data_IF_234050381329
#
_entry.id   IF_234050381329
#
_cell.length_a   1.000
_cell.length_b   1.000
_cell.length_c   1.000
_cell.angle_alpha   90.00
_cell.angle_beta   90.00
_cell.angle_gamma   90.00
#
_symmetry.space_group_name_H-M   'P 1'
#
loop_
_entity.id
_entity.type
_entity.pdbx_description
1 polymer ?
#
# COMPACT_ATOMS: atom_id res chain seq x y z
N UNK A 1 -17.31 -19.47 -21.55
CA UNK A 1 -18.03 -18.37 -20.87
C UNK A 1 -17.19 -17.63 -19.79
N UNK A 2 -17.02 -16.08 -20.37
CA UNK A 2 -16.20 -15.02 -19.10
C UNK A 2 -17.04 -14.81 -18.20
N UNK A 3 -16.71 -15.61 -16.78
CA UNK A 3 -17.34 -14.95 -15.91
C UNK A 3 -17.77 -13.28 -15.44
N UNK A 4 -18.88 -13.17 -15.24
CA UNK A 4 -19.69 -11.56 -14.98
C UNK A 4 -18.72 -10.85 -13.89
N UNK A 5 -18.22 -10.32 -14.13
CA UNK A 5 -17.54 -8.52 -12.97
C UNK A 5 -17.92 -9.26 -11.57
N UNK A 6 -19.19 -9.61 -11.23
CA UNK A 6 -19.47 -9.68 -9.87
C UNK A 6 -19.02 -10.90 -9.06
N UNK A 7 -19.17 -11.60 -10.75
CA UNK A 7 -18.33 -13.55 -9.92
C UNK A 7 -17.08 -13.71 -9.90
N UNK A 8 -16.68 -12.47 -10.13
CA UNK A 8 -15.36 -12.43 -10.09
C UNK A 8 -13.99 -11.31 -8.85
N UNK A 9 -15.74 -10.44 -8.49
CA UNK A 9 -15.26 -9.75 -7.26
C UNK A 9 -15.58 -10.54 -5.99
N UNK A 10 -16.58 -11.50 -5.63
CA UNK A 10 -16.59 -12.18 -5.21
C UNK A 10 -16.28 -13.13 -4.94
N UNK A 11 -14.86 -13.86 -5.93
CA UNK A 11 -14.32 -14.74 -5.67
C UNK A 11 -13.14 -13.93 -5.13
N UNK A 12 -12.54 -12.91 -6.05
CA UNK A 12 -11.50 -11.96 -5.09
C UNK A 12 -11.65 -11.60 -3.78
N UNK A 13 -12.61 -11.72 -3.20
CA UNK A 13 -13.52 -11.68 -1.78
C UNK A 13 -12.80 -12.51 -0.79
N UNK A 14 -13.27 -13.68 -1.38
CA UNK A 14 -12.90 -15.02 -0.65
C UNK A 14 -11.56 -15.13 -0.33
N UNK A 15 -10.92 -14.84 -1.26
CA UNK A 15 -9.07 -15.46 -1.86
C UNK A 15 -8.62 -14.48 -0.63
N UNK A 16 -8.94 -13.03 -0.59
CA UNK A 16 -8.37 -12.34 0.08
C UNK A 16 -8.88 -12.59 1.38
N UNK A 17 -9.94 -12.34 2.02
CA UNK A 17 -10.76 -13.29 3.36
C UNK A 17 -9.72 -14.34 3.53
N UNK A 18 -9.52 -15.61 3.16
CA UNK A 18 -8.39 -16.27 3.50
C UNK A 18 -6.89 -15.99 3.47
N UNK A 19 -6.50 -15.50 2.65
CA UNK A 19 -5.54 -14.44 2.75
C UNK A 19 -4.69 -13.54 4.70
N UNK A 20 -6.00 -13.05 4.37
CA UNK A 20 -5.68 -11.79 5.71
C UNK A 20 -5.64 -12.98 6.98
N UNK A 21 -6.57 -13.80 7.02
CA UNK A 21 -6.67 -14.80 7.81
C UNK A 21 -5.34 -15.87 8.40
N UNK A 22 -5.22 -16.49 7.50
CA UNK A 22 -3.72 -16.41 7.37
C UNK A 22 -2.70 -15.71 7.56
N UNK A 23 -2.34 -14.29 6.93
CA UNK A 23 -1.76 -13.47 7.67
C UNK A 23 -1.44 -12.87 9.11
N UNK A 24 -3.04 -13.09 9.15
CA UNK A 24 -3.47 -12.72 11.30
C UNK A 24 -2.78 -14.01 11.46
N UNK A 25 -2.75 -15.06 11.64
CA UNK A 25 -2.04 -16.39 12.07
C UNK A 25 -0.77 -16.80 12.21
N UNK A 26 -0.10 -16.19 11.20
CA UNK A 26 1.46 -15.97 10.57
C UNK A 26 1.83 -15.08 11.78
N UNK A 27 1.27 -14.02 11.42
CA UNK A 27 1.72 -12.64 12.55
C UNK A 27 1.42 -13.14 14.52
N UNK A 28 0.22 -14.03 14.55
CA UNK A 28 0.22 -14.02 16.25
C UNK A 28 1.06 -15.15 16.37
N UNK A 29 1.38 -16.05 15.31
CA UNK A 29 2.84 -16.68 15.56
C UNK A 29 4.16 -16.15 15.89
N UNK A 30 4.54 -15.11 15.39
CA UNK A 30 5.54 -14.21 15.39
C UNK A 30 6.10 -15.00 14.65
N UNK A 31 5.36 -14.78 13.03
CA UNK A 31 6.75 -15.36 11.92
C UNK A 31 6.19 -14.01 11.24
N UNK A 32 7.57 -13.86 10.47
CA UNK A 32 8.03 -12.78 9.42
C UNK A 32 7.52 -13.66 8.27
N UNK A 33 7.22 -14.47 7.69
CA UNK A 33 7.08 -15.51 6.50
C UNK A 33 6.36 -14.34 5.43
N UNK A 34 6.27 -14.40 4.13
CA UNK A 34 5.39 -13.74 3.39
C UNK A 34 4.66 -15.14 3.28
N UNK A 35 3.14 -14.63 2.88
CA UNK A 35 2.11 -15.41 2.97
C UNK A 35 1.53 -15.59 1.77
N UNK A 36 1.01 -16.69 0.96
CA UNK A 36 0.42 -16.34 0.18
C UNK A 36 -1.00 -17.22 0.18
N UNK A 37 -1.89 -16.90 -0.84
CA UNK A 37 -3.36 -18.04 -1.28
C UNK A 37 -3.58 -17.69 -2.66
N UNK A 38 -4.32 -19.00 -2.93
CA UNK A 38 -4.80 -18.58 -4.52
C UNK A 38 -4.36 -17.24 -5.66
N UNK A 39 -2.50 -17.32 -5.53
CA UNK A 39 -2.32 -16.52 -6.45
C UNK A 39 -1.91 -15.03 -5.68
N UNK A 40 -2.91 -14.64 -4.68
CA UNK A 40 -2.37 -13.68 -3.95
C UNK A 40 -1.30 -13.70 -2.76
N UNK A 41 -0.93 -12.56 -3.15
CA UNK A 41 0.63 -12.36 -2.39
C UNK A 41 0.41 -10.95 -0.96
N UNK A 42 0.81 -11.19 0.36
CA UNK A 42 1.25 -10.31 1.04
C UNK A 42 2.16 -9.57 0.47
N UNK A 43 2.04 -8.13 0.67
CA UNK A 43 2.86 -6.77 0.24
C UNK A 43 3.53 -6.22 0.90
N UNK A 44 3.74 -4.77 1.70
CA UNK A 44 4.09 -3.84 2.26
C UNK A 44 2.91 -3.39 3.52
N UNK A 45 3.20 -3.06 4.45
CA UNK A 45 2.01 -2.18 5.54
C UNK A 45 2.18 -1.23 6.50
N UNK A 46 1.02 -0.66 6.59
CA UNK A 46 1.53 0.56 7.63
C UNK A 46 0.94 -0.25 8.86
N UNK A 47 0.99 0.41 10.21
CA UNK A 47 0.69 -0.23 11.29
C UNK A 47 1.68 -1.48 12.22
N UNK A 48 1.82 -1.24 13.10
CA UNK A 48 2.63 -1.99 13.75
C UNK A 48 1.84 -3.58 13.86
N UNK A 49 0.71 -3.86 14.12
CA UNK A 49 0.29 -5.54 14.01
C UNK A 49 -0.62 -5.36 12.88
N UNK A 50 -1.75 -6.70 12.59
CA UNK A 50 -2.98 -7.02 11.90
C UNK A 50 -4.45 -6.98 12.56
N UNK A 51 -3.91 -6.21 13.86
CA UNK A 51 -4.93 -5.77 14.69
C UNK A 51 -5.53 -4.26 14.20
N UNK A 52 -5.05 -3.49 13.73
CA UNK A 52 -4.88 -2.07 13.13
C UNK A 52 -4.37 -1.30 12.33
N UNK A 53 -4.44 -1.56 10.72
CA UNK A 53 -3.37 -1.33 10.02
C UNK A 53 -3.83 -1.35 8.41
N UNK A 54 -3.14 -1.40 7.39
CA UNK A 54 -3.44 -1.55 6.28
C UNK A 54 -2.11 -2.26 5.42
N UNK A 55 -2.52 -3.06 4.65
CA UNK A 55 -1.81 -4.28 4.00
C UNK A 55 -1.88 -4.10 2.49
N UNK A 56 -0.77 -4.15 1.93
CA UNK A 56 -1.33 -4.28 0.79
C UNK A 56 -1.27 -6.03 0.06
N UNK A 57 -2.09 -5.97 -0.90
CA UNK A 57 -1.53 -7.75 -1.45
C UNK A 57 -1.57 -7.31 -3.20
N UNK A 58 -0.69 -8.50 -3.70
CA UNK A 58 -1.03 -8.16 -5.12
C UNK A 58 -1.40 -9.98 -5.39
N UNK A 59 -1.86 -9.74 -6.99
CA UNK A 59 -2.36 -11.41 -7.14
C UNK A 59 -1.52 -11.29 -8.78
N UNK A 60 -1.29 -12.81 -8.64
CA UNK A 60 0.16 -12.99 -9.53
C UNK A 60 -0.98 -12.86 -11.80
N UNK A 61 -2.26 -12.44 -11.75
CA UNK A 61 -2.84 -12.10 -12.77
C UNK A 61 -3.22 -10.63 -12.90
N UNK A 62 -2.30 -9.81 -11.77
CA UNK A 62 -2.32 -8.54 -12.09
C UNK A 62 -3.12 -7.26 -10.91
N UNK A 63 -4.35 -7.81 -10.59
CA UNK A 63 -5.50 -7.61 -9.46
C UNK A 63 -4.51 -7.00 -8.28
N UNK A 64 -4.62 -5.91 -7.65
CA UNK A 64 -3.96 -5.62 -6.51
C UNK A 64 -5.28 -5.25 -5.45
N UNK A 65 -4.93 -5.45 -3.98
CA UNK A 65 -6.15 -4.80 -3.23
C UNK A 65 -5.08 -4.43 -1.79
N UNK A 66 -5.92 -3.14 -0.99
CA UNK A 66 -5.52 -2.71 -0.10
C UNK A 66 -6.75 -3.20 0.97
N UNK A 67 -6.06 -4.13 2.29
CA UNK A 67 -6.79 -4.57 2.99
C UNK A 67 -6.78 -4.09 4.61
N UNK A 68 -7.85 -3.44 4.87
CA UNK A 68 -7.63 -2.71 5.91
C UNK A 68 -8.18 -3.32 7.21
N UNK A 69 -7.30 -3.84 8.29
CA UNK A 69 -7.63 -3.98 9.60
C UNK A 69 -7.92 -2.87 10.30
N UNK A 70 -9.01 -3.29 11.04
CA UNK A 70 -9.88 -2.88 12.25
C UNK A 70 -10.07 -3.68 13.62
N UNK A 71 -9.48 -3.16 14.62
CA UNK A 71 -9.77 -4.09 15.79
C UNK A 71 -11.65 -4.29 16.18
N UNK A 72 -11.66 -5.79 15.73
CA UNK A 72 -13.23 -6.14 16.08
C UNK A 72 -13.69 -6.21 14.99
N UNK A 73 -13.82 -5.73 13.55
CA UNK A 73 -14.02 -5.58 12.52
C UNK A 73 -13.59 -6.66 11.60
N UNK A 74 -14.77 -7.09 10.43
CA UNK A 74 -14.25 -7.30 9.29
C UNK A 74 -13.66 -7.08 8.72
N UNK A 75 -12.06 -7.73 7.89
CA UNK A 75 -11.60 -7.42 6.99
C UNK A 75 -12.11 -6.42 5.80
N UNK A 76 -11.79 -4.91 5.50
CA UNK A 76 -12.28 -4.45 4.40
C UNK A 76 -11.33 -4.64 2.92
N UNK A 77 -11.73 -4.41 1.85
CA UNK A 77 -11.15 -4.99 1.04
C UNK A 77 -10.90 -2.91 -0.01
N UNK A 78 -10.42 -2.65 -1.03
CA UNK A 78 -10.27 -2.05 -1.63
C UNK A 78 -9.70 -2.71 -3.31
N UNK A 79 -10.33 -3.40 -4.15
CA UNK A 79 -9.81 -4.15 -5.34
C UNK A 79 -9.86 -3.66 -6.35
N UNK A 80 -8.38 -3.58 -7.03
CA UNK A 80 -8.29 -2.81 -7.98
C UNK A 80 -7.67 -4.07 -9.14
N UNK A 81 -9.12 -4.23 -9.82
CA UNK A 81 -8.84 -5.16 -11.29
C UNK A 81 -7.43 -4.61 -12.11
N UNK A 82 -7.40 -3.76 -12.20
CA UNK A 82 -5.93 -3.25 -13.14
C UNK A 82 -4.78 -3.04 -12.64
N UNK A 83 -4.66 -3.84 -11.09
CA UNK A 83 -3.43 -3.26 -10.40
C UNK A 83 -3.92 -1.71 -9.62
N UNK A 84 -2.59 -1.80 -8.67
CA UNK A 84 -2.07 -0.40 -8.36
C UNK A 84 -2.08 1.09 -9.98
N UNK A 85 -1.71 0.49 -10.74
CA UNK A 85 -2.31 0.91 -12.19
C UNK A 85 -1.36 2.03 -12.06
N UNK A 86 -0.69 2.40 -11.94
CA UNK A 86 0.20 3.67 -12.03
C UNK A 86 1.35 3.80 -12.69
N UNK A 87 1.80 5.36 -13.55
CA UNK A 87 2.82 5.40 -14.31
C UNK A 87 4.31 5.81 -13.50
N UNK A 88 4.92 4.51 -12.93
CA UNK A 88 6.08 4.27 -12.26
C UNK A 88 7.35 5.18 -12.89
N UNK A 89 7.21 5.13 -14.20
CA UNK A 89 8.43 5.35 -15.08
C UNK A 89 9.14 6.54 -14.52
N UNK A 90 8.44 8.01 -14.89
CA UNK A 90 8.70 9.44 -14.41
C UNK A 90 9.62 9.17 -12.90
N UNK A 91 9.21 8.49 -11.56
CA UNK A 91 8.96 9.16 -10.24
C UNK A 91 9.96 7.54 -9.65
N UNK A 92 9.87 6.57 -10.26
CA UNK A 92 10.31 5.12 -9.88
C UNK A 92 9.17 4.66 -8.62
N UNK A 93 8.33 5.60 -8.30
CA UNK A 93 6.89 5.04 -7.83
C UNK A 93 5.56 5.52 -7.71
N UNK A 94 4.89 5.00 -7.50
CA UNK A 94 3.49 6.31 -7.26
C UNK A 94 2.42 5.27 -6.22
N UNK A 95 1.79 6.48 -5.18
CA UNK A 95 0.87 6.28 -4.49
C UNK A 95 -0.56 5.80 -4.79
N UNK A 96 -0.40 5.15 -3.92
CA UNK A 96 -2.14 4.89 -3.90
C UNK A 96 -3.34 5.22 -3.07
N UNK A 97 -2.88 5.33 -1.67
CA UNK A 97 -3.40 5.73 -0.12
C UNK A 97 -2.04 6.35 0.69
N UNK A 98 -2.91 7.60 0.98
CA UNK A 98 -2.01 8.77 2.00
C UNK A 98 -2.60 9.14 2.95
N UNK A 99 -3.16 8.13 3.30
CA UNK A 99 -3.68 8.30 4.85
C UNK A 99 -4.12 7.22 5.25
N UNK A 100 -4.07 6.78 6.79
CA UNK A 100 -2.93 7.28 7.77
C UNK A 100 -1.63 7.58 7.52
N UNK A 101 -0.97 6.78 6.55
CA UNK A 101 0.45 6.78 5.86
C UNK A 101 0.45 6.81 4.43
N UNK A 102 1.61 6.44 3.70
CA UNK A 102 1.18 6.29 2.52
C UNK A 102 2.19 4.96 2.01
N UNK A 103 0.87 4.41 1.27
CA UNK A 103 0.88 2.96 0.45
C UNK A 103 0.94 3.13 -1.31
N UNK A 104 1.90 2.32 -1.64
CA UNK A 104 1.96 2.04 -3.33
C UNK A 104 2.40 1.30 -3.76
N UNK A 105 3.22 1.67 -5.41
CA UNK A 105 3.73 0.70 -5.85
C UNK A 105 5.58 1.31 -6.13
N UNK A 106 6.53 0.42 -6.25
CA UNK A 106 7.69 1.00 -6.98
C UNK A 106 8.11 0.16 -7.86
N UNK A 107 8.67 0.59 -8.98
CA UNK A 107 9.00 0.16 -10.02
C UNK A 107 10.12 -0.72 -9.84
N UNK A 108 10.60 -1.64 -10.74
CA UNK A 108 11.39 -2.61 -11.11
C UNK A 108 12.44 -1.79 -10.91
N UNK A 109 13.37 -2.70 -10.12
CA UNK A 109 15.15 -1.92 -9.38
C UNK A 109 14.75 -1.02 -8.88
N UNK A 110 13.73 -0.46 -8.46
CA UNK A 110 13.50 0.44 -7.16
C UNK A 110 14.49 -0.65 -5.70
N UNK A 111 15.34 -0.31 -4.81
CA UNK A 111 15.79 -0.89 -3.93
C UNK A 111 15.58 -0.21 -2.21
N UNK A 112 15.25 0.83 -2.39
CA UNK A 112 14.92 1.52 -1.36
C UNK A 112 14.42 3.27 -1.45
N UNK A 113 13.50 3.42 -0.51
CA UNK A 113 12.69 5.00 -0.67
C UNK A 113 12.69 5.40 0.51
N UNK A 114 12.90 6.05 0.51
CA UNK A 114 12.97 7.20 2.08
C UNK A 114 12.13 8.86 1.94
N UNK A 115 11.38 8.94 2.55
CA UNK A 115 10.89 9.94 3.77
C UNK A 115 10.76 10.87 4.30
N UNK A 116 11.67 12.13 3.54
CA UNK A 116 11.61 13.35 5.00
C UNK A 116 10.69 13.81 5.08
N UNK A 117 10.20 14.07 6.34
CA UNK A 117 9.29 14.48 6.74
C UNK A 117 9.00 16.00 6.93
N UNK A 118 8.41 17.14 7.29
CA UNK A 118 8.17 18.80 8.04
C UNK A 118 9.38 18.57 9.04
N UNK A 119 9.73 17.89 9.45
CA UNK A 119 10.52 17.98 10.58
C UNK A 119 12.37 17.85 10.20
N UNK A 120 12.11 17.31 9.10
CA UNK A 120 13.67 16.85 8.41
C UNK A 120 14.15 15.17 8.68
N UNK A 121 13.00 14.43 9.02
CA UNK A 121 13.19 13.04 10.01
C UNK A 121 13.11 12.52 8.96
N UNK A 122 13.94 11.29 8.30
CA UNK A 122 13.94 10.65 7.86
C UNK A 122 13.47 9.08 7.86
N UNK A 123 12.52 8.98 7.28
CA UNK A 123 11.67 7.69 7.27
C UNK A 123 11.67 6.52 6.68
N UNK A 124 12.20 5.41 6.43
CA UNK A 124 12.63 4.11 5.29
C UNK A 124 11.32 4.13 5.23
N UNK A 125 10.54 3.64 3.83
CA UNK A 125 9.53 2.97 3.16
C UNK A 125 9.78 0.88 3.80
N UNK A 126 9.22 0.50 4.37
CA UNK A 126 8.67 -0.89 4.18
C UNK A 126 8.72 -1.10 2.68
N UNK A 127 9.62 -2.09 1.73
CA UNK A 127 9.59 -2.31 0.44
C UNK A 127 8.96 -4.03 0.71
N UNK A 128 8.00 -4.50 -0.29
CA UNK A 128 7.48 -6.13 0.19
C UNK A 128 7.62 -6.06 -1.55
N UNK A 129 8.04 -6.80 -2.00
CA UNK A 129 8.27 -7.21 -3.53
C UNK A 129 8.58 -5.78 -4.35
N UNK A 130 7.36 -5.42 -5.30
CA UNK A 130 6.91 -4.05 -5.97
C UNK A 130 6.15 -3.71 -5.36
N UNK A 131 5.60 -3.33 -4.18
CA UNK A 131 4.77 -2.60 -3.01
C UNK A 131 5.74 -2.30 -2.08
N UNK A 132 5.32 -0.63 -1.66
CA UNK A 132 5.80 0.30 -0.42
C UNK A 132 4.75 0.68 0.56
N UNK A 133 5.01 1.18 1.88
CA UNK A 133 4.35 1.45 3.05
C UNK A 133 5.45 2.30 3.92
N UNK A 134 5.05 3.50 4.06
CA UNK A 134 5.60 4.57 5.02
C UNK A 134 4.74 5.22 5.70
N UNK A 135 5.23 5.06 7.23
CA UNK A 135 4.58 5.71 8.21
C UNK A 135 5.11 7.27 8.60
N UNK A 136 4.58 7.97 7.95
CA UNK A 136 4.52 9.45 8.17
C UNK A 136 3.49 9.91 8.50
N UNK A 137 3.33 11.24 9.16
CA UNK A 137 2.22 12.07 9.98
C UNK A 137 1.38 12.88 8.58
N UNK A 138 0.88 12.61 7.82
CA UNK A 138 -0.18 13.17 7.15
C UNK A 138 -1.49 13.90 7.79
N UNK A 139 -1.60 14.00 8.45
CA UNK A 139 -2.74 15.00 9.63
C UNK A 139 -3.70 13.48 9.70
N UNK A 140 -4.86 13.98 10.42
CA UNK A 140 -5.76 12.91 11.18
C UNK A 140 -6.11 11.92 9.44
N UNK A 141 -6.73 10.50 10.21
CA UNK A 141 -7.03 9.47 9.09
C UNK A 141 -8.78 9.74 9.30
N UNK A 142 -9.28 10.06 7.77
CA UNK A 142 -10.84 10.25 7.57
C UNK A 142 -11.63 9.48 8.21
N UNK A 143 -12.02 9.71 9.08
CA UNK A 143 -13.35 8.79 9.92
C UNK A 143 -14.77 8.71 8.87
N UNK A 144 -14.80 9.25 8.02
CA UNK A 144 -16.21 9.69 7.20
C UNK A 144 -15.66 9.19 6.02
N UNK A 145 -16.63 8.76 4.68
CA UNK A 145 -16.50 9.27 3.69
C UNK A 145 -16.29 10.36 3.06
N UNK A 146 -17.45 11.48 3.52
CA UNK A 146 -17.12 12.51 3.21
C UNK A 146 -15.73 13.81 3.67
N UNK A 147 -15.11 13.10 4.98
CA UNK A 147 -13.90 13.50 4.94
C UNK A 147 -13.03 12.93 4.57
N UNK A 148 -13.10 11.78 3.54
CA UNK A 148 -12.11 11.24 2.49
C UNK A 148 -11.96 12.33 0.82
N UNK A 149 -13.14 12.41 0.56
CA UNK A 149 -13.74 13.29 -0.75
C UNK A 149 -13.34 14.96 -0.21
N UNK A 150 -13.20 15.35 1.18
CA UNK A 150 -13.17 16.64 1.58
C UNK A 150 -11.96 16.82 0.87
N UNK A 151 -11.79 18.51 0.52
CA UNK A 151 -10.13 18.86 0.04
C UNK A 151 -9.30 19.12 1.65
N UNK A 152 -8.39 18.43 0.90
CA UNK A 152 -6.94 18.00 1.87
C UNK A 152 -5.78 18.89 1.41
N UNK A 153 -4.83 19.47 2.27
CA UNK A 153 -3.37 20.48 1.57
C UNK A 153 -2.29 19.45 2.45
N UNK A 154 -2.40 18.02 1.82
CA UNK A 154 -0.91 17.49 2.07
C UNK A 154 0.18 18.35 2.92
N UNK A 155 0.94 17.91 3.82
CA UNK A 155 2.17 18.68 4.24
C UNK A 155 3.32 18.06 3.11
N UNK A 156 4.15 19.13 3.44
CA UNK A 156 5.29 18.66 1.97
C UNK A 156 6.02 18.01 2.47
N UNK A 157 6.38 16.91 2.04
CA UNK A 157 6.95 15.33 1.88
C UNK A 157 8.12 15.36 0.94
N UNK A 158 9.35 15.60 1.08
CA UNK A 158 10.48 14.98 0.43
C UNK A 158 10.67 13.41 0.08
N UNK A 159 10.50 12.99 -1.07
CA UNK A 159 10.83 11.48 -0.93
C UNK A 159 12.40 11.09 -1.97
N UNK A 160 13.38 10.27 -1.69
CA UNK A 160 14.39 10.01 -2.10
C UNK A 160 13.91 8.78 -2.74
N UNK A 161 14.43 8.48 -3.84
CA UNK A 161 13.98 6.58 -4.29
C UNK A 161 15.42 6.25 -4.80
N UNK A 162 16.05 5.25 -4.47
CA UNK A 162 17.22 4.75 -4.82
C UNK A 162 16.92 3.29 -5.86
N UNK A 163 17.86 3.11 -6.39
CA UNK A 163 18.37 1.87 -7.38
C UNK A 163 19.48 0.94 -6.75
N UNK A 164 19.57 0.36 -7.98
CA UNK A 164 20.64 -0.87 -7.73
C UNK A 164 22.04 -0.04 -6.80
N UNK A 165 22.48 -0.36 -5.95
CA UNK A 165 24.07 0.38 -5.74
C UNK A 165 23.70 1.48 -5.41
N UNK A 166 22.77 1.96 -4.35
CA UNK A 166 22.38 3.37 -3.72
C UNK A 166 22.29 4.21 -4.72
N UNK A 167 21.90 4.09 -6.05
CA UNK A 167 21.94 5.22 -6.94
C UNK A 167 20.65 5.93 -7.17
N UNK A 168 20.50 6.99 -6.50
CA UNK A 168 19.76 8.23 -6.74
C UNK A 168 19.04 7.84 -7.99
N UNK A 169 17.77 8.07 -7.84
CA UNK A 169 17.13 7.65 -9.29
C UNK A 169 15.90 9.16 -9.02
N UNK A 170 15.60 9.37 -8.20
CA UNK A 170 14.81 10.39 -7.54
C UNK A 170 14.77 11.19 -6.48
N UNK A 171 14.23 12.21 -6.40
CA UNK A 171 14.38 13.25 -5.52
C UNK A 171 13.04 14.64 -5.62
N UNK A 172 12.30 14.58 -4.73
CA UNK A 172 11.16 15.14 -5.23
C UNK A 172 10.20 15.11 -4.36
N UNK A 173 9.10 15.70 -4.51
CA UNK A 173 7.68 15.77 -3.57
C UNK A 173 6.90 13.86 -3.54
N UNK A 174 6.64 13.90 -2.42
CA UNK A 174 5.97 12.46 -2.13
C UNK A 174 4.34 12.19 -3.21
N UNK A 175 4.33 13.37 -2.72
CA UNK A 175 2.66 13.40 -3.02
C UNK A 175 2.19 14.35 -4.37
N UNK A 176 1.88 14.32 -5.39
CA UNK A 176 2.14 14.99 -6.62
C UNK A 176 0.72 15.89 -6.48
N UNK A 177 1.23 17.34 -6.79
CA UNK A 177 0.09 18.23 -6.84
C UNK A 177 -1.34 18.17 -7.35
N UNK A 178 -2.67 18.15 -6.53
CA UNK A 178 -3.48 18.01 -7.42
C UNK A 178 -3.54 18.43 -8.85
N UNK A 179 -3.67 17.87 -10.04
CA UNK A 179 -3.97 18.72 -10.94
C UNK A 179 -5.49 19.44 -10.80
N UNK A 180 -4.96 20.56 -10.22
CA UNK A 180 -6.22 22.23 -10.54
C UNK A 180 -7.08 22.37 -11.73
#
# INVERSE_FOLDING_TARGET
MTPARDEVTERWIAELTALTELYRAAEAAGSGEAVSHEGWHTGARIGTSAANGRLLAYHDSGPEAECVFRAGERTLFNIMSGGYGNDTTERGFAVWSSRPGVLGAVDSGVSRLEVTDADGVVVPAEIVAHTFAVEVDLGPEPRTIDEVFAQWEPPELTVRVYGEGDVLRYEGPLLAPSRS
#
